data_IF_026280585279
#
_entry.id   IF_026280585279
#
_cell.length_a   1.000
_cell.length_b   1.000
_cell.length_c   1.000
_cell.angle_alpha   90.00
_cell.angle_beta   90.00
_cell.angle_gamma   90.00
#
_symmetry.space_group_name_H-M   'P 1'
#
loop_
_entity.id
_entity.type
_entity.pdbx_description
1 polymer ?
#
# COMPACT_ATOMS: atom_id res chain seq x y z
N UNK A 1 -17.76 -14.62 -9.18
CA UNK A 1 -16.07 -15.86 -9.24
C UNK A 1 -16.10 -15.89 -7.87
N UNK A 2 -15.09 -17.09 -8.01
CA UNK A 2 -14.42 -17.65 -6.46
C UNK A 2 -12.93 -16.78 -6.54
N UNK A 3 -12.97 -15.95 -5.86
CA UNK A 3 -11.84 -14.99 -5.44
C UNK A 3 -11.07 -16.02 -3.75
N UNK A 4 -9.83 -15.89 -3.95
CA UNK A 4 -9.46 -16.68 -3.00
C UNK A 4 -8.05 -15.68 -2.75
N UNK A 5 -8.06 -14.79 -1.52
CA UNK A 5 -7.10 -14.08 -0.97
C UNK A 5 -6.33 -14.90 0.86
N UNK A 6 -4.86 -14.77 0.31
CA UNK A 6 -3.79 -15.42 1.45
C UNK A 6 -3.42 -13.77 1.95
N UNK A 7 -3.56 -13.74 3.08
CA UNK A 7 -2.74 -12.53 3.79
C UNK A 7 -1.43 -13.32 5.01
N UNK A 8 -0.59 -13.15 5.22
CA UNK A 8 0.78 -13.21 5.29
C UNK A 8 1.00 -12.23 6.65
N UNK A 9 1.11 -12.53 7.93
CA UNK A 9 0.92 -11.74 9.21
C UNK A 9 -0.48 -11.48 9.75
N UNK A 10 -0.34 -12.37 10.83
CA UNK A 10 -2.24 -12.61 11.72
C UNK A 10 -1.58 -10.68 12.82
N UNK A 11 -0.81 -9.71 12.15
CA UNK A 11 -0.76 -8.56 13.19
C UNK A 11 -1.83 -7.25 13.19
N UNK A 12 -2.03 -6.45 13.74
CA UNK A 12 -3.12 -5.66 13.93
C UNK A 12 -3.75 -5.62 12.28
N UNK A 13 -3.05 -5.18 11.23
CA UNK A 13 -2.94 -4.64 10.01
C UNK A 13 -3.55 -5.86 9.09
N UNK A 14 -3.10 -7.02 9.26
CA UNK A 14 -3.57 -8.15 8.27
C UNK A 14 -4.46 -8.75 9.20
N UNK A 15 -5.13 -8.89 10.19
CA UNK A 15 -5.89 -9.39 10.86
C UNK A 15 -7.30 -8.50 10.52
N UNK A 16 -7.28 -7.36 10.80
CA UNK A 16 -8.12 -6.15 9.99
C UNK A 16 -8.40 -6.31 8.33
N UNK A 17 -7.67 -6.43 7.75
CA UNK A 17 -7.33 -6.59 6.22
C UNK A 17 -8.22 -7.95 6.06
N UNK A 18 -7.74 -9.33 7.11
CA UNK A 18 -8.87 -10.51 7.03
C UNK A 18 -10.58 -10.45 7.04
N UNK A 19 -10.50 -9.43 8.05
CA UNK A 19 -11.55 -9.44 8.74
C UNK A 19 -12.20 -7.97 7.59
N UNK A 20 -12.13 -7.25 7.08
CA UNK A 20 -12.40 -5.99 6.28
C UNK A 20 -13.06 -7.35 4.84
N UNK A 21 -12.39 -7.66 4.29
CA UNK A 21 -12.06 -8.97 3.11
C UNK A 21 -13.44 -9.54 3.37
N UNK A 22 -13.69 -9.86 4.54
CA UNK A 22 -14.93 -11.22 4.94
C UNK A 22 -15.52 -10.25 4.49
N UNK A 23 -16.14 -8.93 4.85
CA UNK A 23 -17.42 -7.85 5.49
C UNK A 23 -17.63 -7.39 3.87
N UNK A 24 -16.77 -6.95 3.05
CA UNK A 24 -17.06 -6.10 2.22
C UNK A 24 -17.15 -6.88 0.54
N UNK A 25 -17.09 -8.31 1.05
CA UNK A 25 -17.54 -9.48 -0.03
C UNK A 25 -16.31 -9.45 -1.31
N UNK A 26 -15.46 -9.19 -0.83
CA UNK A 26 -14.36 -9.12 -1.94
C UNK A 26 -13.82 -10.31 -2.09
N UNK A 27 -13.65 -11.58 -1.04
CA UNK A 27 -12.94 -12.87 -1.24
C UNK A 27 -14.59 -13.66 -0.83
N UNK A 28 -14.04 -14.66 -1.58
CA UNK A 28 -15.11 -15.92 -1.09
C UNK A 28 -14.01 -16.62 0.03
N UNK A 29 -12.99 -16.99 0.00
CA UNK A 29 -11.87 -18.06 0.46
C UNK A 29 -10.87 -16.96 0.77
N UNK A 30 -10.69 -16.95 2.25
CA UNK A 30 -9.16 -15.92 2.73
C UNK A 30 -8.34 -17.09 3.66
N UNK A 31 -7.31 -17.12 3.37
CA UNK A 31 -6.01 -17.82 4.23
C UNK A 31 -5.58 -16.71 4.80
N UNK A 32 -5.51 -17.22 6.13
CA UNK A 32 -4.59 -16.18 7.14
C UNK A 32 -3.09 -16.53 7.44
N UNK A 33 -1.87 -16.24 7.38
CA UNK A 33 -0.86 -17.32 7.43
C UNK A 33 -0.07 -16.41 8.69
N UNK A 34 0.62 -17.15 9.96
CA UNK A 34 1.49 -16.15 10.97
C UNK A 34 2.18 -16.89 10.94
N UNK A 35 4.06 -16.80 11.25
CA UNK A 35 4.78 -17.49 12.00
C UNK A 35 4.18 -17.78 13.51
N UNK A 36 3.37 -17.58 14.19
CA UNK A 36 2.31 -18.08 15.29
C UNK A 36 1.24 -17.90 14.97
N UNK A 37 1.58 -19.39 14.26
CA UNK A 37 0.16 -20.78 14.13
C UNK A 37 -1.66 -20.18 15.18
N UNK A 38 -0.85 -20.29 16.37
CA UNK A 38 -1.77 -20.61 17.22
C UNK A 38 -3.13 -18.43 17.22
N UNK A 39 -1.72 -17.58 16.81
CA UNK A 39 -2.65 -16.75 16.75
C UNK A 39 -3.52 -16.37 15.44
N UNK A 40 -2.74 -16.58 14.61
CA UNK A 40 -3.78 -16.98 13.14
C UNK A 40 -4.83 -17.50 13.42
N UNK A 41 -5.25 -18.82 14.44
CA UNK A 41 -6.08 -19.72 14.34
C UNK A 41 -7.36 -18.49 15.32
N UNK A 42 -6.91 -17.99 16.31
CA UNK A 42 -7.25 -17.31 17.41
C UNK A 42 -8.04 -16.32 16.49
N UNK A 43 -7.38 -15.55 15.56
CA UNK A 43 -8.03 -14.25 14.81
C UNK A 43 -8.78 -14.61 13.88
N UNK A 44 -8.90 -16.04 13.18
CA UNK A 44 -9.63 -16.71 11.85
C UNK A 44 -10.83 -17.19 13.08
N UNK A 45 -10.83 -17.50 14.28
CA UNK A 45 -11.75 -18.02 15.08
C UNK A 45 -12.82 -17.16 15.26
N UNK A 46 -11.75 -15.91 15.52
CA UNK A 46 -13.22 -14.46 15.96
C UNK A 46 -13.87 -14.15 15.03
N UNK A 47 -13.23 -14.13 14.00
CA UNK A 47 -13.88 -13.51 12.53
C UNK A 47 -14.94 -14.11 12.24
N UNK A 48 -14.75 -15.86 12.14
CA UNK A 48 -15.81 -16.46 11.44
C UNK A 48 -17.05 -17.23 12.47
N UNK A 49 -16.75 -16.72 13.87
CA UNK A 49 -18.15 -16.98 14.82
C UNK A 49 -18.70 -15.56 14.06
N UNK A 50 -18.63 -14.77 13.10
CA UNK A 50 -19.42 -13.25 13.45
C UNK A 50 -20.11 -13.88 11.83
N UNK A 51 -19.88 -15.01 11.07
CA UNK A 51 -20.02 -15.09 9.26
C UNK A 51 -21.50 -15.96 9.40
N UNK A 52 -21.92 -16.02 10.90
CA UNK A 52 -23.32 -16.02 10.47
C UNK A 52 -24.68 -15.71 10.53
N UNK A 53 -24.15 -13.93 10.62
CA UNK A 53 -24.84 -12.52 10.17
C UNK A 53 -24.81 -12.06 8.69
N UNK A 54 -23.87 -12.60 8.08
CA UNK A 54 -23.83 -12.43 6.49
C UNK A 54 -23.32 -13.35 5.49
N UNK A 55 -23.17 -13.18 4.51
CA UNK A 55 -23.21 -14.33 3.43
C UNK A 55 -21.86 -15.04 3.66
N UNK A 56 -21.80 -16.06 3.15
CA UNK A 56 -21.03 -17.45 3.55
C UNK A 56 -19.71 -17.04 2.81
N UNK A 57 -18.67 -17.35 3.61
CA UNK A 57 -17.60 -17.19 3.27
C UNK A 57 -16.66 -18.20 4.05
N UNK A 58 -15.28 -18.68 3.45
CA UNK A 58 -14.44 -19.85 3.86
C UNK A 58 -13.33 -18.90 4.22
N UNK A 59 -12.69 -18.63 5.98
CA UNK A 59 -11.70 -18.53 6.50
C UNK A 59 -11.38 -19.48 7.22
N UNK A 60 -9.79 -19.37 6.61
CA UNK A 60 -9.00 -20.48 7.69
C UNK A 60 -7.58 -19.86 7.78
N UNK A 61 -6.72 -20.07 9.05
CA UNK A 61 -5.28 -20.02 9.19
C UNK A 61 -4.94 -21.24 8.48
N UNK A 62 -3.73 -21.41 8.15
CA UNK A 62 -2.75 -22.45 7.12
C UNK A 62 -1.33 -22.25 6.90
N UNK A 63 -0.49 -22.95 6.32
CA UNK A 63 0.73 -22.71 5.68
C UNK A 63 0.91 -22.08 4.42
N UNK A 64 2.38 -21.96 4.22
CA UNK A 64 2.10 -21.44 3.02
C UNK A 64 1.72 -22.57 1.80
N UNK A 65 1.61 -23.77 1.54
CA UNK A 65 0.85 -24.42 0.94
C UNK A 65 -0.76 -24.10 0.17
N UNK A 66 -1.10 -23.69 1.94
CA UNK A 66 -2.67 -23.15 1.50
C UNK A 66 -2.76 -22.34 0.74
N UNK A 67 -1.84 -21.20 0.55
CA UNK A 67 -1.82 -20.09 -0.57
C UNK A 67 -2.14 -20.58 -1.92
N UNK A 68 -1.64 -21.94 -2.09
CA UNK A 68 -1.76 -22.54 -3.64
C UNK A 68 -3.43 -21.82 -4.04
N UNK A 69 -3.70 -21.71 -5.17
CA UNK A 69 -4.66 -20.81 -6.26
C UNK A 69 -5.13 -19.45 -5.88
N UNK A 70 -4.10 -19.05 -4.81
CA UNK A 70 -4.65 -17.64 -4.60
C UNK A 70 -4.43 -16.87 -5.66
N UNK A 71 -5.86 -15.62 -5.91
CA UNK A 71 -5.68 -14.65 -6.67
C UNK A 71 -4.91 -13.32 -6.31
N UNK A 72 -4.91 -13.23 -4.74
CA UNK A 72 -3.90 -12.37 -4.41
C UNK A 72 -3.26 -12.72 -3.09
N UNK A 73 -1.95 -12.48 -3.01
CA UNK A 73 -1.29 -12.61 -1.52
C UNK A 73 -0.62 -11.41 -0.98
N UNK A 74 -1.78 -10.75 0.30
CA UNK A 74 -1.05 -9.66 0.99
C UNK A 74 -0.06 -10.21 1.90
N UNK A 75 0.61 -9.18 1.79
CA UNK A 75 2.19 -9.19 2.72
C UNK A 75 2.30 -8.40 3.58
N UNK A 76 1.69 -8.66 4.78
CA UNK A 76 1.94 -7.24 6.14
C UNK A 76 2.52 -7.94 7.14
N UNK A 77 3.60 -9.10 7.15
CA UNK A 77 4.76 -9.61 7.86
C UNK A 77 5.93 -8.41 8.47
N UNK A 78 6.10 -8.14 9.56
CA UNK A 78 6.86 -7.01 10.16
C UNK A 78 6.60 -6.82 11.67
N UNK A 79 7.93 -6.22 11.71
CA UNK A 79 8.13 -5.71 12.91
C UNK A 79 8.39 -3.90 13.33
N UNK A 80 7.49 -3.38 14.10
CA UNK A 80 7.82 -1.89 14.72
C UNK A 80 8.68 -1.97 14.91
N UNK A 81 9.47 -0.56 14.72
CA UNK A 81 10.30 0.13 15.42
C UNK A 81 10.28 -0.04 17.25
N UNK A 82 11.65 -0.74 17.51
CA UNK A 82 12.01 -0.53 19.40
C UNK A 82 12.49 0.90 19.64
N UNK A 83 12.58 0.98 20.74
CA UNK A 83 12.90 1.95 21.24
C UNK A 83 14.41 2.26 21.10
N UNK A 84 15.36 3.07 20.67
CA UNK A 84 16.90 2.75 20.73
C UNK A 84 16.99 2.66 18.86
N UNK A 85 16.29 1.67 17.99
CA UNK A 85 16.46 1.24 17.17
C UNK A 85 16.75 2.04 15.78
N UNK A 86 18.08 2.07 15.15
CA UNK A 86 17.78 3.46 13.92
C UNK A 86 16.59 2.46 12.96
N UNK A 87 16.77 3.76 11.72
CA UNK A 87 15.92 3.07 10.65
C UNK A 87 16.39 2.52 9.64
N UNK A 88 17.64 2.19 9.79
CA UNK A 88 18.45 0.91 8.83
C UNK A 88 18.33 -0.31 9.37
N UNK A 89 18.21 -0.74 10.88
CA UNK A 89 18.17 -1.37 11.22
C UNK A 89 17.52 -2.17 11.23
N UNK A 90 16.00 -1.35 11.89
CA UNK A 90 14.65 -1.91 11.51
C UNK A 90 14.29 -2.31 9.71
N UNK A 91 14.95 -1.54 8.47
CA UNK A 91 14.71 -2.02 7.73
C UNK A 91 15.49 -3.33 7.47
N UNK A 92 16.51 -3.41 7.69
CA UNK A 92 17.22 -4.83 7.28
C UNK A 92 16.84 -5.86 8.24
N UNK A 93 15.95 -5.77 9.74
CA UNK A 93 15.01 -6.53 10.15
C UNK A 93 13.94 -7.34 9.66
N UNK A 94 13.24 -6.19 8.97
CA UNK A 94 11.71 -6.43 7.94
C UNK A 94 13.00 -6.72 6.44
N UNK A 95 13.32 -6.70 5.93
CA UNK A 95 14.13 -7.28 4.83
C UNK A 95 14.48 -8.71 5.56
N UNK A 96 15.22 -9.10 6.41
CA UNK A 96 15.21 -10.33 6.41
C UNK A 96 13.94 -11.20 6.98
N UNK A 97 13.06 -10.88 7.30
CA UNK A 97 11.81 -11.28 7.37
C UNK A 97 11.21 -11.72 5.92
N UNK A 98 11.49 -10.72 5.15
CA UNK A 98 11.04 -10.95 3.65
C UNK A 98 11.96 -12.03 3.26
N UNK A 99 12.90 -11.93 3.20
CA UNK A 99 13.53 -13.18 2.90
C UNK A 99 13.30 -14.86 2.96
N UNK A 100 12.62 -15.08 4.38
CA UNK A 100 12.53 -16.15 4.89
C UNK A 100 10.95 -16.43 4.05
N UNK A 101 10.17 -15.34 3.84
CA UNK A 101 9.15 -15.92 2.94
C UNK A 101 8.66 -15.89 2.22
N UNK A 102 9.40 -14.80 0.92
CA UNK A 102 9.62 -15.06 -0.24
C UNK A 102 9.57 -16.22 -1.19
N UNK A 103 10.92 -16.99 -0.91
CA UNK A 103 11.25 -18.21 -1.69
C UNK A 103 10.09 -19.01 -1.38
N UNK A 104 9.06 -18.93 -0.19
CA UNK A 104 8.14 -20.01 0.19
C UNK A 104 6.76 -19.76 -0.51
N UNK A 105 6.19 -18.73 -0.08
CA UNK A 105 5.04 -18.26 -0.86
C UNK A 105 5.24 -18.04 -2.52
N UNK A 106 6.23 -17.93 -2.90
CA UNK A 106 6.60 -17.41 -4.40
C UNK A 106 6.33 -19.20 -4.99
N UNK A 107 6.66 -20.08 -4.46
CA UNK A 107 6.81 -21.59 -4.49
C UNK A 107 5.59 -21.93 -4.53
N UNK A 108 4.59 -21.35 -3.70
CA UNK A 108 3.48 -21.55 -3.41
C UNK A 108 2.16 -21.03 -4.31
N UNK A 109 2.62 -19.83 -4.64
CA UNK A 109 1.43 -18.65 -5.49
C UNK A 109 2.33 -18.62 -6.76
N UNK A 110 2.98 -18.87 -7.72
CA UNK A 110 3.20 -18.53 -8.38
C UNK A 110 2.67 -17.30 -9.37
N UNK A 111 1.81 -17.64 -9.35
CA UNK A 111 0.67 -16.76 -10.38
C UNK A 111 -0.32 -15.98 -9.59
N UNK A 112 -0.09 -15.71 -7.87
CA UNK A 112 -0.87 -14.37 -7.66
C UNK A 112 -0.69 -13.13 -7.76
N UNK A 113 -1.58 -12.22 -7.86
CA UNK A 113 -0.80 -10.66 -7.54
C UNK A 113 -0.19 -10.62 -6.23
N UNK A 114 0.70 -10.20 -5.84
CA UNK A 114 1.39 -9.70 -4.69
C UNK A 114 0.99 -8.61 -3.93
N UNK A 115 0.65 -7.89 -2.73
CA UNK A 115 0.53 -6.71 -2.57
C UNK A 115 1.29 -6.49 -1.50
N UNK A 116 1.90 -5.85 -1.71
CA UNK A 116 3.26 -5.48 -0.44
C UNK A 116 3.00 -4.65 0.82
N UNK A 117 2.89 -4.72 1.95
CA UNK A 117 1.91 -3.57 3.23
C UNK A 117 3.58 -3.39 3.98
N UNK A 118 4.41 -4.65 4.26
CA UNK A 118 5.11 -4.42 5.36
C UNK A 118 5.99 -3.07 4.86
N UNK A 119 6.63 -2.27 6.28
CA UNK A 119 7.45 -1.05 6.13
C UNK A 119 8.69 -1.45 6.46
N UNK A 120 9.69 -0.72 5.16
CA UNK A 120 9.46 0.47 4.71
C UNK A 120 9.18 -0.08 3.52
N UNK A 121 7.86 0.25 2.89
CA UNK A 121 6.81 -0.70 2.03
C UNK A 121 8.14 -0.26 0.60
N UNK A 122 8.43 0.57 0.44
CA UNK A 122 9.16 0.88 -1.47
C UNK A 122 10.22 -0.16 -1.35
N UNK A 123 11.05 -0.34 -0.03
CA UNK A 123 12.34 -1.08 0.05
C UNK A 123 11.74 -2.80 0.05
N UNK A 124 10.94 -3.09 0.95
CA UNK A 124 10.61 -4.45 0.92
C UNK A 124 9.53 -4.78 -0.13
N UNK A 125 8.83 -3.60 -1.10
CA UNK A 125 8.39 -4.06 -2.51
C UNK A 125 9.21 -4.24 -3.26
N UNK A 126 10.58 -3.39 -3.49
CA UNK A 126 11.51 -3.56 -4.27
C UNK A 126 12.31 -5.11 -3.96
N UNK A 127 13.12 -5.27 -2.78
CA UNK A 127 13.53 -6.50 -2.59
C UNK A 127 12.77 -7.93 -2.54
N UNK A 128 11.23 -7.99 -2.23
CA UNK A 128 10.75 -8.74 -2.87
C UNK A 128 10.79 -9.36 -4.36
N UNK A 129 10.69 -8.26 -5.13
CA UNK A 129 11.12 -8.62 -6.32
C UNK A 129 12.05 -8.85 -7.08
N UNK A 130 13.39 -8.71 -6.44
CA UNK A 130 14.63 -8.71 -6.61
C UNK A 130 14.66 -10.84 -6.10
N UNK A 131 13.95 -11.18 -5.01
CA UNK A 131 14.38 -12.09 -4.63
C UNK A 131 13.08 -13.73 -5.07
N UNK A 132 12.28 -12.89 -5.03
CA UNK A 132 10.90 -13.72 -5.09
C UNK A 132 10.99 -14.39 -6.65
N UNK A 133 11.65 -14.21 -7.41
CA UNK A 133 11.10 -14.66 -8.96
C UNK A 133 9.68 -14.51 -9.62
N UNK A 134 8.97 -14.02 -9.16
CA UNK A 134 7.38 -13.36 -9.17
C UNK A 134 8.26 -12.45 -10.07
N UNK A 135 7.26 -12.58 -11.62
CA UNK A 135 7.08 -11.44 -12.64
C UNK A 135 7.03 -9.89 -11.92
N UNK A 136 7.59 -8.85 -12.40
CA UNK A 136 7.36 -7.34 -11.25
C UNK A 136 6.14 -7.13 -11.80
N UNK A 137 5.32 -7.00 -12.54
CA UNK A 137 3.81 -6.63 -12.93
C UNK A 137 3.06 -7.39 -11.96
N UNK A 138 3.28 -8.65 -11.31
CA UNK A 138 2.60 -9.13 -10.15
C UNK A 138 2.83 -8.35 -8.97
N UNK A 139 3.71 -7.71 -8.81
CA UNK A 139 4.03 -6.98 -7.27
C UNK A 139 3.63 -5.42 -7.31
N UNK A 140 3.04 -5.22 -6.50
CA UNK A 140 2.72 -3.54 -6.03
C UNK A 140 2.57 -3.44 -4.39
N UNK A 141 3.67 -2.66 -4.09
CA UNK A 141 3.74 -2.11 -2.89
C UNK A 141 2.31 -1.06 -2.79
N UNK A 142 1.82 -1.40 -1.28
CA UNK A 142 0.86 -0.59 -1.37
C UNK A 142 1.04 1.32 -1.25
N UNK A 143 2.23 1.44 -0.79
CA UNK A 143 2.74 2.75 -1.46
C UNK A 143 2.21 3.89 -0.81
N UNK A 144 2.27 5.20 -1.22
CA UNK A 144 1.41 6.21 -0.92
C UNK A 144 -0.42 6.15 -1.25
N UNK A 145 -1.08 4.89 -1.91
CA UNK A 145 -2.54 4.97 -1.84
C UNK A 145 -3.08 5.76 -0.34
N UNK A 146 -2.76 5.27 0.74
CA UNK A 146 -3.24 5.69 2.15
C UNK A 146 -3.17 7.25 2.70
N UNK A 147 -1.62 7.86 2.06
CA UNK A 147 -1.14 9.19 2.13
C UNK A 147 -2.34 9.98 1.14
N UNK A 148 -2.06 9.70 -0.08
CA UNK A 148 -3.20 10.29 -0.75
C UNK A 148 -4.40 10.07 -0.14
N UNK A 149 -5.06 8.92 0.29
CA UNK A 149 -6.46 8.97 1.15
C UNK A 149 -6.40 10.22 2.30
N UNK A 150 -5.39 10.45 2.94
CA UNK A 150 -5.41 11.08 4.06
C UNK A 150 -5.93 12.80 3.18
N UNK A 151 -4.69 13.14 2.14
CA UNK A 151 -4.46 14.10 1.40
C UNK A 151 -6.21 14.71 0.73
N UNK A 152 -6.89 13.61 0.33
CA UNK A 152 -8.58 13.74 -0.10
C UNK A 152 -9.52 13.54 0.61
N UNK A 153 -8.94 13.50 1.75
CA UNK A 153 -9.95 13.70 3.09
C UNK A 153 -9.77 14.95 3.59
N UNK A 154 -8.54 15.80 3.81
CA UNK A 154 -8.22 16.90 4.20
C UNK A 154 -8.60 18.35 3.37
N UNK A 155 -8.71 18.01 2.10
CA UNK A 155 -8.87 18.87 1.04
C UNK A 155 -10.41 18.84 0.97
N UNK A 156 -11.02 17.78 0.64
CA UNK A 156 -13.17 17.37 0.82
C UNK A 156 -13.00 18.30 2.30
N UNK A 157 -12.45 17.92 3.31
CA UNK A 157 -12.96 18.79 4.54
C UNK A 157 -12.98 19.77 4.67
N UNK A 158 -11.74 20.63 4.14
CA UNK A 158 -11.43 22.04 3.90
C UNK A 158 -12.39 22.64 3.20
N UNK A 159 -13.17 21.71 2.03
CA UNK A 159 -14.13 22.69 1.01
C UNK A 159 -15.40 22.44 1.59
N UNK A 160 -15.56 21.06 2.48
CA UNK A 160 -16.88 20.68 3.01
C UNK A 160 -17.57 20.21 1.96
N UNK A 161 -16.56 19.29 0.97
CA UNK A 161 -17.53 18.48 -0.30
C UNK A 161 -16.92 17.14 -0.18
N UNK A 162 -17.61 16.05 -1.02
CA UNK A 162 -17.53 14.18 -0.69
C UNK A 162 -16.11 14.07 -1.49
N UNK A 163 -15.20 13.49 -0.99
CA UNK A 163 -13.68 13.03 -1.17
C UNK A 163 -13.74 12.62 -2.47
N UNK A 164 -14.74 11.98 -3.12
CA UNK A 164 -14.59 11.04 -4.50
C UNK A 164 -14.74 12.43 -5.80
N UNK A 165 -14.66 13.72 -5.15
CA UNK A 165 -14.91 14.75 -6.26
C UNK A 165 -13.14 15.37 -6.07
N UNK A 166 -12.47 14.98 -5.38
CA UNK A 166 -10.88 15.56 -5.02
C UNK A 166 -10.41 14.50 -6.16
N UNK A 167 -8.98 14.56 -6.86
CA UNK A 167 -8.14 14.12 -7.33
C UNK A 167 -7.44 15.00 -7.40
N UNK A 168 -5.98 14.40 -6.10
CA UNK A 168 -5.35 14.96 -5.79
C UNK A 168 -4.28 13.71 -5.21
N UNK A 169 -3.00 13.47 -5.17
CA UNK A 169 -2.05 12.29 -5.11
C UNK A 169 -0.58 12.81 -4.24
N UNK A 170 -0.51 11.95 -3.50
CA UNK A 170 0.95 12.18 -2.67
C UNK A 170 1.88 10.69 -4.11
N UNK A 171 2.98 11.11 -4.15
CA UNK A 171 3.88 10.93 -4.82
C UNK A 171 5.54 10.89 -4.03
N UNK A 172 6.24 9.98 -4.08
CA UNK A 172 7.34 9.39 -3.45
C UNK A 172 7.65 8.25 -2.82
N UNK A 173 8.29 7.89 -1.75
CA UNK A 173 8.88 7.21 -1.02
C UNK A 173 7.47 7.45 0.09
N UNK A 174 6.96 6.15 0.47
CA UNK A 174 5.73 6.12 1.82
C UNK A 174 6.66 6.22 2.89
N UNK A 175 7.24 7.73 3.04
CA UNK A 175 7.81 8.25 4.31
C UNK A 175 8.06 9.88 4.23
N UNK A 176 8.98 9.85 5.04
CA UNK A 176 9.21 11.72 5.38
C UNK A 176 9.57 12.43 3.77
N UNK A 177 10.01 11.83 3.17
CA UNK A 177 10.27 12.61 1.25
C UNK A 177 9.53 12.24 0.73
N UNK A 178 8.05 11.90 0.78
CA UNK A 178 6.75 11.91 0.01
C UNK A 178 6.37 13.55 -0.06
N UNK A 179 5.77 13.82 -1.32
CA UNK A 179 5.40 15.04 -1.97
C UNK A 179 3.71 15.18 -2.56
N UNK A 180 3.00 16.43 -2.35
CA UNK A 180 1.97 16.47 -3.63
C UNK A 180 2.03 17.24 -4.52
N UNK A 181 2.14 16.67 -5.27
CA UNK A 181 1.97 17.31 -7.10
C UNK A 181 0.88 18.09 -7.34
N UNK A 182 1.15 19.09 -6.37
CA UNK A 182 -0.21 20.54 -6.78
C UNK A 182 -0.19 20.49 -8.04
N UNK A 183 0.54 20.61 -9.06
CA UNK A 183 -0.23 20.90 -9.98
C UNK A 183 -1.17 20.03 -10.75
N UNK A 184 -1.20 18.63 -10.11
CA UNK A 184 -1.66 17.75 -11.06
C UNK A 184 -3.39 17.51 -9.59
N UNK A 185 -3.18 18.60 -8.56
CA UNK A 185 -4.51 18.78 -8.03
C UNK A 185 -5.95 19.50 -8.34
N UNK A 186 -7.00 18.89 -8.09
CA UNK A 186 -8.39 19.24 -9.12
C UNK A 186 -9.47 19.06 -8.22
N UNK A 187 -10.29 19.68 -8.16
CA UNK A 187 -11.74 19.21 -8.25
C UNK A 187 -12.78 19.39 -8.85
N UNK A 188 -13.37 18.01 -9.02
CA UNK A 188 -14.26 17.79 -10.46
C UNK A 188 -13.79 18.06 -11.71
N UNK A 189 -12.77 18.21 -12.43
CA UNK A 189 -11.56 18.72 -13.50
C UNK A 189 -11.29 19.89 -13.03
N UNK A 190 -12.24 20.80 -12.19
CA UNK A 190 -11.07 21.85 -12.20
C UNK A 190 -9.77 22.17 -11.34
N UNK A 191 -8.43 23.00 -11.95
CA UNK A 191 -7.65 23.05 -11.47
C UNK A 191 -7.65 23.57 -9.53
N UNK A 192 -7.49 22.99 -8.46
CA UNK A 192 -7.15 23.46 -7.65
C UNK A 192 -7.27 24.94 -7.20
N UNK A 193 -6.24 25.56 -7.40
CA UNK A 193 -6.19 26.72 -7.09
C UNK A 193 -7.33 28.05 -8.30
N UNK A 194 -7.80 27.47 -9.19
CA UNK A 194 -9.17 28.31 -10.46
C UNK A 194 -10.23 27.56 -9.03
N UNK A 195 -10.65 26.41 -8.76
CA UNK A 195 -11.49 25.89 -8.07
C UNK A 195 -11.75 26.79 -6.99
N UNK A 196 -10.86 27.43 -6.16
CA UNK A 196 -10.61 28.28 -4.75
C UNK A 196 -11.17 29.87 -5.69
N UNK A 197 -10.85 30.31 -6.63
CA UNK A 197 -10.96 31.43 -7.21
C UNK A 197 -12.43 31.10 -7.75
N UNK A 198 -13.02 30.42 -8.69
CA UNK A 198 -14.08 30.38 -8.92
C UNK A 198 -15.48 30.10 -7.81
N UNK A 199 -14.95 29.61 -7.08
CA UNK A 199 -15.90 29.16 -5.85
C UNK A 199 -15.83 30.45 -4.98
N UNK A 200 -14.49 31.17 -4.80
CA UNK A 200 -14.79 32.12 -3.67
C UNK A 200 -14.46 31.13 -2.43
N UNK A 201 -13.55 29.90 -2.57
CA UNK A 201 -13.45 28.91 -1.42
C UNK A 201 -12.30 30.01 -0.75
N UNK A 202 -11.96 29.29 0.42
CA UNK A 202 -10.56 29.72 1.12
C UNK A 202 -9.25 28.95 0.30
N UNK A 203 -8.21 30.01 0.25
CA UNK A 203 -7.36 29.13 -0.47
C UNK A 203 -6.55 27.55 0.80
N UNK A 204 -6.26 27.17 0.32
CA UNK A 204 -5.72 25.98 0.88
C UNK A 204 -4.38 26.50 1.50
N UNK A 205 -4.25 26.26 2.72
CA UNK A 205 -2.20 26.04 3.20
C UNK A 205 -2.03 24.76 2.50
N UNK A 206 -1.04 24.77 1.78
CA UNK A 206 -0.67 24.19 1.05
C UNK A 206 0.77 23.11 2.15
N UNK A 207 1.42 23.90 2.52
CA UNK A 207 2.06 23.66 3.62
C UNK A 207 1.88 22.41 4.78
N UNK A 208 1.03 23.33 5.55
CA UNK A 208 0.24 23.10 6.81
C UNK A 208 -0.82 21.36 6.19
N UNK A 209 -1.06 21.27 5.30
CA UNK A 209 -2.03 20.18 4.30
C UNK A 209 -0.84 18.66 4.28
N UNK A 210 0.54 19.40 3.59
CA UNK A 210 1.61 18.05 3.37
C UNK A 210 1.97 17.99 4.98
N UNK A 211 1.72 18.56 5.47
CA UNK A 211 2.52 18.35 6.97
C UNK A 211 0.94 17.18 7.82
N UNK A 212 -0.43 17.79 7.56
CA UNK A 212 -1.33 17.23 8.18
C UNK A 212 -0.85 15.33 7.64
N UNK A 213 -0.80 15.47 6.29
CA UNK A 213 -0.25 14.03 5.72
C UNK A 213 0.60 13.64 6.50
N UNK A 214 1.78 14.12 6.50
CA UNK A 214 2.76 13.18 6.77
C UNK A 214 2.77 12.80 8.29
N UNK A 215 2.00 13.45 9.07
CA UNK A 215 2.05 13.79 10.66
C UNK A 215 0.97 12.81 11.06
N UNK A 216 0.02 12.57 9.97
CA UNK A 216 -1.29 12.08 10.38
C UNK A 216 -1.34 10.21 11.10
N UNK A 217 -0.10 9.70 10.49
CA UNK A 217 0.09 7.89 10.88
C UNK A 217 0.87 7.61 12.03
N UNK A 218 1.71 8.89 12.32
CA UNK A 218 2.78 9.21 13.52
C UNK A 218 1.90 9.57 14.79
N UNK A 219 0.59 10.21 14.93
CA UNK A 219 -0.12 10.82 16.00
C UNK A 219 -1.03 9.95 16.16
N UNK A 220 -1.88 9.28 15.43
CA UNK A 220 -2.72 8.18 15.23
C UNK A 220 -1.56 7.18 16.39
N UNK A 221 -0.67 6.48 15.76
CA UNK A 221 0.17 5.13 16.60
C UNK A 221 1.12 5.67 17.92
N UNK A 222 0.98 7.39 18.27
CA UNK A 222 1.44 7.92 19.47
C UNK A 222 -0.28 7.79 20.83
N UNK A 223 -0.65 8.04 20.29
CA UNK A 223 -2.69 7.64 21.05
C UNK A 223 -2.91 6.59 21.00
N UNK A 224 -2.96 5.53 19.86
CA UNK A 224 -4.17 4.76 20.03
C UNK A 224 -2.95 3.00 19.97
N UNK A 225 -1.50 3.65 19.88
CA UNK A 225 -0.69 2.12 19.91
C UNK A 225 -0.10 2.05 18.04
N UNK A 226 -1.28 1.73 17.30
CA UNK A 226 -0.96 1.13 16.27
C UNK A 226 -1.97 1.99 15.11
N UNK A 227 -1.68 2.45 14.05
CA UNK A 227 -2.46 2.13 12.55
C UNK A 227 -3.02 1.31 11.92
N UNK A 228 -4.36 0.60 11.81
CA UNK A 228 -4.29 -0.26 11.21
C UNK A 228 -6.04 -0.31 10.32
N UNK A 229 -6.82 0.66 10.43
CA UNK A 229 -7.93 0.57 10.09
C UNK A 229 -8.02 1.43 8.34
N UNK A 230 -7.16 2.30 8.20
CA UNK A 230 -7.09 3.45 7.07
C UNK A 230 -6.28 2.64 5.73
N UNK A 231 -5.19 1.89 6.55
CA UNK A 231 -4.27 1.35 5.65
C UNK A 231 -5.41 0.05 4.64
N UNK A 232 -6.11 -1.01 6.24
CA UNK A 232 -6.84 -1.53 5.60
C UNK A 232 -7.59 -1.82 4.56
N UNK A 233 -8.52 -0.28 4.69
CA UNK A 233 -9.26 0.18 3.63
C UNK A 233 -8.52 0.39 1.89
N UNK A 234 -7.52 0.72 2.33
CA UNK A 234 -6.90 1.12 0.96
C UNK A 234 -6.21 -0.22 0.48
N UNK A 235 -6.22 -1.18 1.23
CA UNK A 235 -5.62 -2.38 0.79
C UNK A 235 -6.28 -3.43 0.12
N UNK A 236 -7.68 -3.19 1.34
CA UNK A 236 -9.08 -4.04 0.23
C UNK A 236 -9.50 -3.37 -0.73
N UNK A 237 -9.51 -1.87 -1.15
CA UNK A 237 -9.93 -1.27 -1.92
C UNK A 237 -8.89 -1.84 -3.25
N UNK A 238 -7.67 -1.76 -3.25
CA UNK A 238 -6.95 -2.38 -4.42
C UNK A 238 -6.79 -3.53 -4.91
N UNK A 239 -7.14 -4.86 -3.64
CA UNK A 239 -7.66 -5.93 -3.69
C UNK A 239 -8.84 -5.69 -4.91
N UNK A 240 -9.93 -5.28 -4.79
CA UNK A 240 -11.25 -4.67 -5.32
C UNK A 240 -10.83 -4.25 -6.77
N UNK A 241 -9.84 -3.57 -6.80
CA UNK A 241 -9.48 -2.79 -8.01
C UNK A 241 -8.48 -4.26 -9.11
N UNK A 242 -7.93 -4.87 -8.28
CA UNK A 242 -7.37 -6.01 -8.72
C UNK A 242 -8.15 -7.24 -9.22
N UNK A 243 -9.46 -7.55 -8.59
CA UNK A 243 -10.03 -8.52 -8.89
C UNK A 243 -11.08 -7.82 -9.90
N UNK A 244 -11.53 -6.72 -10.26
CA UNK A 244 -12.17 -6.06 -10.86
C UNK A 244 -11.92 -5.84 -12.84
N UNK A 245 -12.85 -6.18 -13.78
CA UNK A 245 -13.38 -6.50 -14.93
C UNK A 245 -12.20 -5.43 -15.96
N UNK A 246 -12.00 -3.93 -15.02
CA UNK A 246 -11.56 -2.94 -15.86
C UNK A 246 -9.98 -2.23 -14.93
N UNK A 247 -9.31 -2.25 -15.27
CA UNK A 247 -8.22 -1.24 -14.84
C UNK A 247 -8.51 0.13 -13.88
N UNK A 248 -7.56 0.51 -12.99
CA UNK A 248 -7.97 1.34 -12.14
C UNK A 248 -7.06 2.39 -11.87
N UNK A 249 -6.42 3.50 -11.80
CA UNK A 249 -5.26 4.16 -11.65
C UNK A 249 -5.50 4.88 -10.37
N UNK A 250 -4.24 4.55 -9.78
CA UNK A 250 -3.69 4.25 -8.32
C UNK A 250 -2.71 4.76 -7.78
N UNK A 251 -2.10 5.39 -6.73
CA UNK A 251 -0.80 6.07 -6.39
C UNK A 251 -0.37 4.80 -5.51
N UNK A 252 0.56 3.95 -6.14
CA UNK A 252 1.16 2.34 -6.08
C UNK A 252 2.43 2.73 -5.77
N UNK A 253 3.46 1.70 -4.97
CA UNK A 253 5.14 1.76 -4.98
C UNK A 253 5.04 0.51 -6.36
N UNK A 254 5.65 0.79 -7.29
CA UNK A 254 6.00 -0.18 -8.53
C UNK A 254 7.41 -0.08 -8.79
N UNK A 255 7.98 -0.82 -10.05
CA UNK A 255 9.38 -0.73 -10.02
C UNK A 255 9.32 0.47 -11.35
N UNK A 256 10.60 1.49 -11.10
CA UNK A 256 10.76 2.43 -12.09
C UNK A 256 11.46 1.87 -13.54
N UNK A 257 11.34 1.91 -14.36
CA UNK A 257 11.78 1.40 -15.84
C UNK A 257 12.04 2.65 -16.84
N UNK A 258 12.52 3.80 -16.25
CA UNK A 258 13.02 5.65 -16.89
C UNK A 258 12.03 6.39 -17.49
N UNK A 259 10.97 6.03 -16.63
CA UNK A 259 9.30 7.08 -16.12
C UNK A 259 10.03 8.22 -15.03
N UNK A 260 9.65 9.20 -15.47
CA UNK A 260 10.24 10.43 -14.85
C UNK A 260 11.77 10.40 -15.07
N UNK A 261 12.55 9.58 -15.52
CA UNK A 261 14.54 9.63 -15.67
C UNK A 261 14.78 8.86 -14.26
N UNK A 262 13.61 7.47 -13.87
CA UNK A 262 13.77 7.05 -12.89
C UNK A 262 13.96 5.37 -13.01
N UNK A 263 15.18 5.16 -12.62
CA UNK A 263 15.61 3.40 -12.93
C UNK A 263 15.96 2.87 -11.69
N UNK A 264 15.29 1.54 -11.67
CA UNK A 264 15.94 0.48 -10.69
C UNK A 264 15.72 1.09 -9.17
N UNK A 265 14.27 1.65 -9.04
CA UNK A 265 13.99 1.76 -7.64
C UNK A 265 12.48 1.75 -7.59
N UNK A 266 11.66 1.09 -6.51
CA UNK A 266 10.10 1.13 -6.03
C UNK A 266 9.84 2.30 -5.45
N UNK A 267 9.24 2.93 -6.37
CA UNK A 267 8.43 4.61 -5.83
C UNK A 267 7.42 4.49 -6.11
N UNK A 268 6.37 5.18 -5.37
CA UNK A 268 5.24 5.64 -5.70
C UNK A 268 4.63 6.83 -6.61
N UNK A 269 3.97 6.72 -7.97
CA UNK A 269 3.88 7.14 -8.77
C UNK A 269 2.17 6.73 -8.98
N UNK A 270 1.26 7.52 -10.44
CA UNK A 270 0.46 7.02 -10.58
C UNK A 270 0.09 5.38 -11.47
N UNK A 271 -0.11 4.40 -11.11
CA UNK A 271 -0.03 2.80 -12.05
C UNK A 271 -1.32 2.58 -12.47
N UNK A 272 -1.06 2.28 -13.36
CA UNK A 272 -2.42 1.64 -14.10
C UNK A 272 -2.52 0.10 -13.34
N UNK A 273 -3.45 -0.24 -12.95
CA UNK A 273 -3.41 -1.57 -12.45
C UNK A 273 -5.09 -2.45 -12.13
N UNK A 274 -4.38 -3.57 -12.38
CA UNK A 274 -6.12 -4.56 -13.01
C UNK A 274 -6.00 -5.75 -12.63
N UNK A 275 -6.69 -6.54 -13.60
CA UNK A 275 -6.69 -7.93 -13.43
C UNK A 275 -5.08 -9.02 -13.74
N UNK A 276 -4.84 -8.39 -14.36
CA UNK A 276 -3.24 -8.89 -14.70
C UNK A 276 -2.13 -7.96 -13.86
N UNK A 277 -2.28 -7.39 -12.91
CA UNK A 277 -1.44 -6.64 -11.70
C UNK A 277 -0.91 -5.20 -12.56
N UNK A 278 0.27 -4.90 -12.85
CA UNK A 278 0.44 -3.06 -13.00
C UNK A 278 0.35 -3.66 -14.62
N UNK A 279 -0.13 -2.78 -15.04
CA UNK A 279 -0.23 -2.56 -17.05
C UNK A 279 0.54 -1.61 -16.99
N UNK A 280 1.03 -0.85 -16.64
CA UNK A 280 2.08 0.60 -17.07
C UNK A 280 1.86 1.39 -16.17
N UNK A 281 2.24 2.95 -15.97
CA UNK A 281 2.40 3.83 -14.84
C UNK A 281 1.53 5.35 -15.98
N UNK A 282 0.96 6.07 -15.32
CA UNK A 282 0.31 6.95 -16.25
C UNK A 282 1.20 8.54 -15.76
N UNK A 283 2.27 8.79 -16.82
CA UNK A 283 3.05 10.15 -16.33
C UNK A 283 2.42 11.08 -16.13
N UNK A 284 2.10 11.94 -15.49
CA UNK A 284 1.30 13.51 -15.61
C UNK A 284 2.48 14.37 -15.57
N UNK A 285 2.20 15.56 -15.91
CA UNK A 285 3.27 16.77 -15.97
C UNK A 285 3.49 17.29 -14.99
N UNK A 286 4.93 17.34 -14.25
CA UNK A 286 5.25 17.72 -13.19
C UNK A 286 5.84 19.32 -13.42
N UNK A 287 6.03 19.74 -12.57
CA UNK A 287 6.81 21.15 -12.67
C UNK A 287 8.52 20.64 -11.93
N UNK A 288 9.24 21.63 -12.39
CA UNK A 288 10.66 21.13 -12.44
C UNK A 288 10.80 21.19 -10.62
N UNK A 289 10.25 22.00 -9.41
CA UNK A 289 10.44 21.92 -8.01
C UNK A 289 9.70 20.06 -7.93
N UNK A 290 8.26 19.96 -8.67
CA UNK A 290 7.96 18.42 -8.36
C UNK A 290 9.14 17.33 -8.73
N UNK A 291 9.25 17.57 -10.00
CA UNK A 291 10.29 16.27 -10.48
C UNK A 291 11.59 16.77 -9.40
N UNK A 292 12.26 17.38 -8.89
CA UNK A 292 13.57 17.28 -8.05
C UNK A 292 12.87 16.62 -7.09
N UNK A 293 11.86 17.13 -6.48
CA UNK A 293 11.41 16.40 -5.39
C UNK A 293 11.08 14.82 -5.50
N UNK A 294 10.46 14.68 -6.80
CA UNK A 294 10.42 12.92 -6.97
C UNK A 294 11.71 12.51 -6.93
N UNK A 295 12.79 13.07 -7.26
CA UNK A 295 14.67 12.55 -7.84
C UNK A 295 14.87 12.27 -6.48
N UNK A 296 14.77 13.32 -5.26
CA UNK A 296 15.53 13.33 -3.99
C UNK A 296 15.20 12.34 -3.21
N UNK A 297 13.67 11.70 -3.60
CA UNK A 297 13.01 10.86 -2.80
C UNK A 297 13.29 9.61 -3.26
N UNK A 298 13.49 9.13 -4.67
CA UNK A 298 14.00 8.27 -4.99
C UNK A 298 15.85 7.81 -4.81
N UNK A 299 16.00 8.68 -4.86
CA UNK A 299 18.20 9.15 -4.28
C UNK A 299 17.82 7.67 -2.93
N UNK A 300 17.17 8.89 -1.88
CA UNK A 300 16.70 8.35 -0.33
C UNK A 300 16.89 7.08 -0.77
N UNK A 301 15.47 6.90 -1.24
CA UNK A 301 15.30 5.03 -1.34
C UNK A 301 16.78 4.27 -2.46
N UNK A 302 17.31 4.91 -3.25
CA UNK A 302 18.63 4.17 -3.58
C UNK A 302 19.87 4.13 -2.37
N UNK A 303 19.91 5.33 -1.52
CA UNK A 303 20.99 5.26 -0.95
C UNK A 303 20.66 3.99 0.17
N UNK A 304 19.40 3.90 0.92
CA UNK A 304 18.82 3.09 1.73
C UNK A 304 19.24 1.50 1.24
N UNK A 305 18.72 1.36 -0.30
CA UNK A 305 19.04 0.20 -0.82
C UNK A 305 20.45 -0.45 -0.75
N UNK A 306 21.09 0.77 -0.97
CA UNK A 306 22.82 0.19 -1.34
C UNK A 306 23.36 -0.29 0.44
N UNK A 307 22.40 0.36 1.35
CA UNK A 307 22.86 0.16 2.60
C UNK A 307 22.50 -1.83 3.38
N UNK A 308 21.54 -2.22 2.72
CA UNK A 308 20.95 -3.62 3.30
C UNK A 308 21.27 -4.90 2.39
N UNK A 309 21.49 -5.67 3.06
CA UNK A 309 21.91 -7.18 3.00
C UNK A 309 20.52 -7.77 2.39
N UNK A 310 20.36 -8.00 0.91
CA UNK A 310 19.32 -8.86 0.84
C UNK A 310 19.85 -10.28 -0.35
N UNK A 311 20.53 -9.56 -1.20
CA UNK A 311 21.33 -10.55 -2.18
C UNK A 311 21.29 -12.61 -1.12
N UNK A 312 21.41 -13.45 -1.63
CA UNK A 312 21.31 -14.28 -1.76
C UNK A 312 23.13 -15.07 -0.79
#
# INVERSE_FOLDING_TARGET
MKSKITVIGAGSVGATIAYTLSNEDIATEIVLIDINKQKAEDEVMDIIQGTCFRDPISIKSGDYEDAKDSNIVIITSGVARKPGQSRLELTQTNVDIIKSIAPNIAKAAPNALYIIVSNPVDIITYVFMKISGIPENQIIGSGTALDTARLRFGLASHFNIAQKNIHAYVFGEHGDSSFIPWSCAEVSGAKLDDYVELMHALPVDKDAMAEYVHKSGGEIIKNKGATFYAVTVSVCRLCSMLLSAYNSIVTVSTMMHGEYGLEDVCISTLAIVGPNGVQGKLPVRLTEDEMQKLHASADKLKETIGQIYFEA
#
